data_IF_687350161291
#
_entry.id   IF_687350161291
#
_cell.length_a   1.000
_cell.length_b   1.000
_cell.length_c   1.000
_cell.angle_alpha   90.00
_cell.angle_beta   90.00
_cell.angle_gamma   90.00
#
_symmetry.space_group_name_H-M   'P 1'
#
loop_
_entity.id
_entity.type
_entity.pdbx_description
1 polymer ?
#
# COMPACT_ATOMS: atom_id res chain seq x y z
N UNK A 1 -10.75 17.42 -12.39
CA UNK A 1 -9.47 18.40 -11.56
C UNK A 1 -8.40 16.76 -11.79
N UNK A 2 -7.05 17.15 -11.32
CA UNK A 2 -6.50 16.30 -11.16
C UNK A 2 -5.56 16.68 -10.01
N UNK A 3 -4.77 16.01 -9.46
CA UNK A 3 -3.64 16.46 -8.46
C UNK A 3 -2.70 17.66 -9.18
N UNK A 4 -2.47 18.44 -8.51
CA UNK A 4 -1.14 19.18 -8.95
C UNK A 4 0.05 19.29 -8.14
N UNK A 5 0.93 18.10 -8.92
CA UNK A 5 1.92 17.57 -8.45
C UNK A 5 3.02 17.23 -10.30
N UNK A 6 4.13 17.00 -10.15
CA UNK A 6 4.98 16.43 -11.03
C UNK A 6 3.91 14.70 -10.92
N UNK A 7 4.24 14.26 -11.96
CA UNK A 7 3.79 12.62 -11.96
C UNK A 7 4.72 11.86 -10.41
N UNK A 8 4.03 10.99 -9.84
CA UNK A 8 4.82 10.55 -8.65
C UNK A 8 5.09 11.32 -7.70
N UNK A 9 4.86 12.22 -7.67
CA UNK A 9 5.17 13.37 -6.25
C UNK A 9 4.05 13.56 -5.62
N UNK A 10 4.07 13.81 -4.39
CA UNK A 10 2.82 14.37 -3.18
C UNK A 10 2.59 15.86 -3.74
N UNK A 11 0.94 15.97 -3.73
CA UNK A 11 0.06 17.05 -4.07
C UNK A 11 1.00 18.28 -3.11
N UNK A 12 1.02 19.27 -4.57
CA UNK A 12 1.65 20.62 -3.77
C UNK A 12 0.39 21.43 -2.36
N UNK A 13 1.00 21.62 -1.04
CA UNK A 13 0.34 22.19 -0.22
C UNK A 13 0.34 23.76 0.25
N UNK A 14 1.96 23.84 -0.33
CA UNK A 14 1.99 25.56 0.00
C UNK A 14 2.24 26.44 -1.46
N UNK A 15 1.48 27.93 -1.39
CA UNK A 15 1.40 28.62 -2.32
C UNK A 15 2.84 28.29 -3.39
N UNK A 16 4.10 28.59 -2.16
CA UNK A 16 5.37 28.97 -3.10
C UNK A 16 5.81 27.46 -3.69
N UNK A 17 5.57 26.00 -3.04
CA UNK A 17 5.69 25.04 -3.33
C UNK A 17 5.17 24.76 -4.97
N UNK A 18 3.78 25.51 -4.99
CA UNK A 18 2.68 25.35 -6.31
C UNK A 18 3.54 26.28 -7.24
N UNK A 19 3.58 27.77 -7.30
CA UNK A 19 4.08 28.17 -7.81
C UNK A 19 5.31 27.48 -8.19
N UNK A 20 6.46 27.27 -7.79
CA UNK A 20 7.57 26.91 -8.40
C UNK A 20 7.83 25.65 -9.35
N UNK A 21 7.14 24.20 -8.38
CA UNK A 21 6.51 23.13 -9.08
C UNK A 21 6.04 22.97 -10.37
N UNK A 22 4.68 23.96 -10.33
CA UNK A 22 4.13 23.53 -11.27
C UNK A 22 4.38 25.14 -12.76
N UNK A 23 5.47 25.65 -12.40
CA UNK A 23 5.59 26.63 -13.53
C UNK A 23 5.62 26.37 -15.00
N UNK A 24 5.75 25.47 -15.29
CA UNK A 24 6.16 24.64 -16.45
C UNK A 24 5.05 23.87 -16.98
N UNK A 25 3.62 23.99 -16.32
CA UNK A 25 2.75 22.82 -16.69
C UNK A 25 1.70 23.97 -16.46
N UNK A 26 1.34 24.91 -15.49
CA UNK A 26 0.17 25.20 -15.47
C UNK A 26 0.05 27.22 -15.94
N UNK A 27 -0.89 27.29 -16.77
CA UNK A 27 -0.23 28.92 -17.11
C UNK A 27 -0.90 29.85 -16.29
N UNK A 28 -1.88 29.85 -15.26
CA UNK A 28 -2.41 30.85 -14.77
C UNK A 28 -2.13 29.85 -13.06
N UNK A 29 -2.66 30.39 -11.71
CA UNK A 29 -2.70 30.22 -10.44
C UNK A 29 -3.84 30.57 -9.58
N UNK A 30 -4.36 30.07 -9.36
CA UNK A 30 -5.69 30.59 -8.54
C UNK A 30 -5.52 30.03 -6.57
N UNK A 31 -4.63 31.27 -6.07
CA UNK A 31 -4.44 30.99 -4.65
C UNK A 31 -5.15 31.41 -3.48
N UNK A 32 -4.99 31.24 -2.46
CA UNK A 32 -5.76 31.69 -1.12
C UNK A 32 -5.22 31.64 -0.14
N UNK A 33 -4.89 32.53 1.15
CA UNK A 33 -4.55 32.65 1.79
C UNK A 33 -4.65 31.91 3.64
N UNK A 34 -5.72 30.88 2.90
CA UNK A 34 -6.06 29.73 4.19
C UNK A 34 -4.60 28.57 4.02
N UNK A 35 -3.73 28.67 4.79
CA UNK A 35 -2.56 27.78 4.50
C UNK A 35 -3.07 26.24 5.04
N UNK A 36 -2.90 25.40 4.17
CA UNK A 36 -3.69 23.67 3.90
C UNK A 36 -2.59 23.23 5.04
N UNK A 37 -3.15 22.69 6.32
CA UNK A 37 -2.28 21.72 7.09
C UNK A 37 -1.74 20.77 6.66
N UNK A 38 -2.74 19.72 6.13
CA UNK A 38 -2.30 18.25 5.49
C UNK A 38 -2.61 18.11 4.22
N UNK A 39 -1.87 17.17 3.64
CA UNK A 39 -2.23 17.18 2.27
C UNK A 39 -2.99 15.84 2.02
N UNK A 40 -4.70 15.53 1.35
CA UNK A 40 -5.93 15.39 1.13
C UNK A 40 -5.89 15.00 -0.56
N UNK A 41 -5.61 13.62 -1.18
CA UNK A 41 -6.53 13.82 -2.62
C UNK A 41 -7.71 13.57 -2.43
N UNK A 42 -7.64 13.71 -3.78
CA UNK A 42 -9.33 13.08 -4.15
C UNK A 42 -9.67 11.83 -3.55
N UNK A 43 -10.75 11.94 -3.14
CA UNK A 43 -11.25 10.07 -2.91
C UNK A 43 -11.79 9.95 -3.82
N UNK A 44 -11.83 8.13 -4.52
CA UNK A 44 -11.55 7.85 -6.04
C UNK A 44 -12.62 6.23 -5.40
N UNK A 45 -13.97 6.60 -5.99
CA UNK A 45 -15.39 5.86 -5.59
C UNK A 45 -15.51 5.33 -7.41
N UNK A 46 -15.49 3.36 -7.43
CA UNK A 46 -16.35 2.90 -9.02
C UNK A 46 -17.57 2.61 -8.05
N UNK A 47 -18.57 2.93 -9.08
CA UNK A 47 -20.07 2.18 -8.76
C UNK A 47 -20.53 1.30 -9.32
N UNK A 48 -20.69 0.18 -9.10
CA UNK A 48 -21.67 -1.28 -10.11
C UNK A 48 -22.53 -0.88 -8.98
N UNK A 49 -22.91 -2.22 -8.48
CA UNK A 49 -24.05 -2.38 -7.08
C UNK A 49 -24.16 -1.68 -6.05
N UNK A 50 -22.83 -1.28 -5.33
CA UNK A 50 -22.48 -0.29 -4.47
C UNK A 50 -21.26 0.04 -4.94
N UNK A 51 -20.96 1.36 -3.66
CA UNK A 51 -20.28 2.05 -4.06
C UNK A 51 -18.44 0.85 -3.69
N UNK A 52 -17.62 1.27 -4.49
CA UNK A 52 -16.28 0.82 -3.95
C UNK A 52 -15.45 1.35 -4.36
N UNK A 53 -15.09 1.94 -2.77
CA UNK A 53 -13.63 2.92 -3.24
C UNK A 53 -12.30 2.28 -3.42
N UNK A 54 -11.84 3.00 -4.38
CA UNK A 54 -9.73 2.60 -5.12
C UNK A 54 -9.07 3.72 -4.14
N UNK A 55 -9.91 4.65 -3.96
CA UNK A 55 -8.85 5.57 -3.25
C UNK A 55 -9.69 6.44 -1.94
N UNK A 56 -9.13 5.61 -0.91
CA UNK A 56 -9.74 6.39 0.30
C UNK A 56 -8.63 7.72 1.03
N UNK A 57 -9.17 8.80 0.67
CA UNK A 57 -8.10 10.38 1.28
C UNK A 57 -9.14 10.99 1.44
N UNK A 58 -9.84 12.31 0.76
CA UNK A 58 -10.62 13.40 1.42
C UNK A 58 -12.17 12.74 1.68
N UNK A 59 -12.38 13.35 2.51
CA UNK A 59 -13.90 12.94 2.99
C UNK A 59 -13.89 11.47 3.99
N UNK A 60 -12.90 10.72 4.09
CA UNK A 60 -12.68 9.46 4.27
C UNK A 60 -11.90 9.67 5.92
N UNK A 61 -10.80 9.76 5.11
CA UNK A 61 -9.13 10.08 6.30
C UNK A 61 -9.47 11.29 7.14
N UNK A 62 -9.27 11.01 8.37
CA UNK A 62 -9.00 10.26 9.07
C UNK A 62 -9.58 9.14 10.15
N UNK A 63 -10.80 9.61 9.18
CA UNK A 63 -12.50 8.28 10.19
C UNK A 63 -11.75 7.20 10.41
N UNK A 64 -11.53 6.32 11.64
CA UNK A 64 -11.68 5.05 12.32
C UNK A 64 -12.23 4.11 11.45
N UNK A 65 -11.52 3.07 11.20
CA UNK A 65 -12.70 1.61 10.87
C UNK A 65 -12.45 0.92 12.43
N UNK A 66 -13.44 0.23 12.96
CA UNK A 66 -13.95 -0.62 14.18
C UNK A 66 -13.25 -1.82 13.83
N UNK A 67 -12.48 -2.27 14.79
CA UNK A 67 -11.95 -3.56 14.72
C UNK A 67 -12.59 -4.53 15.51
N UNK A 68 -12.79 -5.98 15.18
CA UNK A 68 -14.17 -6.52 16.16
C UNK A 68 -13.25 -7.37 17.27
N UNK A 69 -12.06 -6.33 17.83
CA UNK A 69 -11.15 -6.68 18.90
C UNK A 69 -10.31 -6.02 19.37
N UNK A 70 -9.74 -5.37 20.38
CA UNK A 70 -8.95 -4.83 21.26
C UNK A 70 -7.56 -5.13 20.94
N UNK A 71 -6.53 -4.66 20.61
CA UNK A 71 -5.08 -4.36 20.16
C UNK A 71 -4.53 -3.09 20.84
N UNK A 72 -3.12 -3.64 20.84
CA UNK A 72 -1.58 -2.97 21.33
C UNK A 72 -2.04 -1.65 20.26
N UNK A 73 -1.54 -1.00 20.83
CA UNK A 73 -0.85 -0.11 19.60
C UNK A 73 -0.04 -0.04 18.50
N UNK A 74 -0.08 -0.35 17.11
CA UNK A 74 0.20 -0.81 16.05
C UNK A 74 0.57 0.18 15.01
N UNK A 75 1.85 -0.31 14.61
CA UNK A 75 1.87 0.85 13.45
C UNK A 75 1.79 -0.02 12.31
N UNK A 76 0.48 0.15 11.06
CA UNK A 76 1.40 -0.82 9.99
C UNK A 76 1.79 -0.08 8.97
N UNK A 77 2.50 -0.07 7.76
CA UNK A 77 3.03 0.35 7.03
C UNK A 77 2.88 0.44 6.19
N UNK A 78 2.12 -0.53 5.77
CA UNK A 78 1.28 -1.06 4.38
C UNK A 78 2.66 -1.34 3.49
N UNK A 79 1.92 -1.64 2.04
CA UNK A 79 2.40 -1.87 1.19
C UNK A 79 3.44 -0.77 0.20
N UNK A 80 4.08 -0.94 -1.11
CA UNK A 80 4.72 0.44 -1.71
C UNK A 80 3.81 0.79 -2.43
N UNK A 81 3.15 0.10 -3.40
CA UNK A 81 1.92 1.07 -4.12
C UNK A 81 0.66 1.26 -3.48
N UNK A 82 0.27 2.55 -4.02
CA UNK A 82 -0.88 3.19 -3.39
C UNK A 82 -1.10 3.58 -1.94
N UNK A 83 0.26 3.07 -1.20
CA UNK A 83 0.49 2.84 -0.05
C UNK A 83 -0.27 4.02 1.01
N UNK A 84 -0.82 3.31 1.71
CA UNK A 84 -1.45 3.72 2.81
C UNK A 84 -0.94 3.35 4.65
N UNK A 85 -0.38 3.51 5.47
CA UNK A 85 -0.66 3.35 7.31
C UNK A 85 -1.42 3.03 7.45
N UNK A 86 -1.48 2.20 8.50
CA UNK A 86 -2.11 2.88 9.86
C UNK A 86 -2.23 2.18 11.23
N UNK A 87 -2.49 3.44 11.82
CA UNK A 87 -2.58 3.34 13.08
C UNK A 87 -3.47 2.61 14.37
N UNK A 88 -3.22 1.48 14.70
CA UNK A 88 -4.34 0.57 15.74
C UNK A 88 -4.31 1.39 17.33
N UNK A 89 -5.20 1.51 17.81
CA UNK A 89 -5.55 1.75 19.24
C UNK A 89 -6.81 1.27 19.66
N UNK A 90 -6.97 0.24 20.66
CA UNK A 90 -7.83 -0.16 21.37
C UNK A 90 -9.25 -0.60 20.46
N UNK A 91 -9.88 -0.67 19.73
CA UNK A 91 -10.76 -0.98 18.81
C UNK A 91 -10.60 -0.53 17.42
N UNK A 92 -10.09 0.45 17.42
CA UNK A 92 -10.17 0.92 16.06
C UNK A 92 -8.73 1.82 15.32
N UNK A 93 -8.69 0.94 13.83
CA UNK A 93 -7.81 1.47 12.73
C UNK A 93 -8.02 2.85 12.55
N UNK A 94 -6.87 3.67 12.68
CA UNK A 94 -6.99 4.53 12.31
C UNK A 94 -6.10 4.46 10.47
N UNK A 95 -6.63 4.42 9.51
CA UNK A 95 -5.83 4.30 8.08
C UNK A 95 -5.91 5.89 7.49
N UNK A 96 -4.63 5.98 7.10
CA UNK A 96 -4.12 7.62 6.55
C UNK A 96 -4.80 7.32 5.11
N UNK A 97 -4.65 8.54 4.51
CA UNK A 97 -5.01 9.75 3.52
C UNK A 97 -4.21 8.66 2.87
N UNK A 98 -4.52 8.17 1.30
CA UNK A 98 -3.75 7.82 0.53
C UNK A 98 -2.48 8.39 -0.21
N UNK A 99 -1.28 7.90 0.39
CA UNK A 99 0.04 8.76 0.55
C UNK A 99 0.50 8.68 -0.87
N UNK A 100 0.67 7.78 -1.85
CA UNK A 100 0.70 7.48 -3.13
C UNK A 100 2.04 6.32 -3.39
N UNK A 101 2.20 6.36 -4.29
CA UNK A 101 3.85 5.13 -4.71
C UNK A 101 4.94 5.43 -3.99
N UNK A 102 5.45 4.11 -3.01
CA UNK A 102 6.14 4.72 -2.54
C UNK A 102 7.92 4.37 -3.35
N UNK A 103 8.32 5.03 -4.00
CA UNK A 103 9.39 5.17 -4.95
C UNK A 103 10.04 6.57 -4.94
N UNK A 104 10.07 6.93 -4.05
CA UNK A 104 10.92 8.49 -4.09
C UNK A 104 11.01 9.08 -2.52
N UNK A 105 12.45 9.77 -2.43
CA UNK A 105 12.50 10.56 -0.84
C UNK A 105 11.17 11.56 -0.55
N UNK A 106 10.83 12.09 -1.88
CA UNK A 106 9.70 13.33 -1.23
C UNK A 106 8.65 12.23 -0.71
N UNK A 107 8.07 11.31 -0.94
CA UNK A 107 6.99 11.04 -1.04
C UNK A 107 7.49 9.66 0.46
N UNK A 108 8.50 9.14 0.68
CA UNK A 108 8.81 8.56 2.17
C UNK A 108 9.04 9.76 3.13
N UNK A 109 9.33 11.47 2.99
CA UNK A 109 9.83 11.98 4.08
C UNK A 109 7.58 12.44 4.18
N UNK A 110 7.19 12.68 3.41
CA UNK A 110 5.27 13.06 3.29
C UNK A 110 4.80 11.43 3.91
N UNK A 111 5.46 9.97 4.16
CA UNK A 111 4.95 9.35 4.77
C UNK A 111 5.58 9.70 6.47
N UNK A 112 6.41 10.01 6.57
CA UNK A 112 6.83 10.17 7.50
C UNK A 112 6.04 10.76 8.74
N UNK A 113 6.24 12.08 7.97
CA UNK A 113 5.63 13.23 8.78
C UNK A 113 3.98 12.73 8.71
N UNK A 114 3.51 12.19 8.21
CA UNK A 114 2.23 12.17 7.90
C UNK A 114 2.13 10.88 9.28
N UNK A 115 2.86 9.77 9.21
CA UNK A 115 2.87 8.83 10.89
C UNK A 115 2.95 10.09 12.24
N UNK A 116 3.91 10.84 11.82
CA UNK A 116 4.12 11.42 13.14
C UNK A 116 2.71 12.35 13.53
N UNK A 117 2.67 13.39 13.03
CA UNK A 117 0.97 13.75 12.65
C UNK A 117 -0.33 13.05 13.34
N UNK A 118 -0.07 11.69 12.71
CA UNK A 118 -1.08 10.85 13.57
C UNK A 118 -0.81 10.39 14.67
N UNK A 119 0.36 9.82 14.60
CA UNK A 119 0.77 9.51 16.33
C UNK A 119 0.09 10.73 17.50
N UNK A 120 0.64 11.99 17.12
CA UNK A 120 0.38 13.02 17.72
C UNK A 120 -1.13 13.91 17.83
N UNK A 121 -2.29 13.58 16.91
CA UNK A 121 -3.13 13.80 16.63
C UNK A 121 -4.40 12.63 17.07
N UNK A 122 -3.71 11.44 17.33
CA UNK A 122 -4.40 10.45 18.07
C UNK A 122 -3.87 9.73 19.49
N UNK A 123 -2.84 10.81 19.49
CA UNK A 123 -2.24 10.31 20.69
C UNK A 123 -1.91 8.59 21.22
N UNK A 124 -1.22 8.15 19.80
CA UNK A 124 -0.59 7.00 19.67
C UNK A 124 0.89 6.65 19.96
N UNK A 125 1.30 5.59 20.24
CA UNK A 125 2.77 5.50 21.24
C UNK A 125 2.90 4.13 20.42
N UNK A 126 3.27 4.06 19.30
CA UNK A 126 3.20 2.48 18.71
C UNK A 126 4.15 1.64 19.38
N UNK A 127 3.61 0.10 20.12
CA UNK A 127 4.46 -0.68 20.60
C UNK A 127 5.31 -1.94 19.47
N UNK A 128 4.49 -2.13 18.46
CA UNK A 128 4.52 -2.72 17.43
C UNK A 128 4.43 -2.02 16.06
N UNK A 129 5.52 -2.52 15.37
CA UNK A 129 5.36 -1.85 13.45
C UNK A 129 5.12 -3.27 12.73
N UNK A 130 4.23 -3.42 11.95
CA UNK A 130 3.87 -4.14 11.06
C UNK A 130 4.17 -3.97 9.55
N UNK A 131 4.75 -4.66 8.45
CA UNK A 131 5.29 -4.25 7.30
C UNK A 131 5.01 -5.65 6.32
N UNK A 132 5.34 -5.14 5.00
CA UNK A 132 5.02 -6.45 4.13
C UNK A 132 6.07 -7.38 4.39
N UNK A 133 6.13 -8.48 4.10
CA UNK A 133 7.02 -9.54 3.86
C UNK A 133 8.29 -8.89 2.91
N UNK A 134 8.04 -8.01 1.75
CA UNK A 134 9.02 -7.89 0.78
C UNK A 134 10.24 -6.85 1.35
N UNK A 135 11.12 -7.08 1.59
CA UNK A 135 12.69 -6.49 1.92
C UNK A 135 12.94 -5.35 1.24
N UNK A 136 12.73 -4.95 -0.09
CA UNK A 136 13.04 -3.92 -0.88
C UNK A 136 12.24 -2.66 -0.76
N UNK A 137 11.26 -3.07 -0.23
CA UNK A 137 10.26 -1.82 0.00
C UNK A 137 10.19 -0.69 0.57
N UNK A 138 10.40 0.77 0.33
CA UNK A 138 10.62 1.73 1.21
C UNK A 138 9.95 1.25 2.61
N UNK A 139 8.43 1.35 2.25
CA UNK A 139 7.72 1.20 4.16
C UNK A 139 8.59 -0.28 4.91
N UNK A 140 8.88 -0.95 4.22
CA UNK A 140 9.71 -2.18 4.87
C UNK A 140 10.84 -1.95 5.63
N UNK A 141 11.85 -1.06 4.70
CA UNK A 141 12.89 -0.58 5.10
C UNK A 141 12.88 0.81 6.15
N UNK A 142 11.88 1.65 6.27
CA UNK A 142 11.26 2.37 7.07
C UNK A 142 10.64 1.97 8.50
N UNK A 143 10.28 0.97 8.47
CA UNK A 143 9.50 0.40 9.25
C UNK A 143 10.33 -0.46 10.25
N UNK A 144 11.61 -1.37 9.43
CA UNK A 144 13.19 -1.68 10.12
C UNK A 144 13.73 -0.74 10.68
N UNK A 145 13.98 0.36 10.30
CA UNK A 145 15.24 1.47 10.50
C UNK A 145 14.19 2.25 11.77
N UNK A 146 13.36 2.49 11.97
CA UNK A 146 12.54 3.16 13.47
C UNK A 146 12.02 2.38 14.39
N UNK A 147 11.74 0.84 13.99
CA UNK A 147 11.49 -0.14 14.54
C UNK A 147 12.52 -0.75 15.56
N UNK A 148 13.53 -0.29 15.08
CA UNK A 148 15.54 -0.70 15.41
C UNK A 148 15.43 0.51 16.39
N UNK A 149 15.47 1.86 16.02
CA UNK A 149 15.29 2.82 16.50
C UNK A 149 14.85 3.27 17.93
N UNK A 150 13.36 2.65 17.99
CA UNK A 150 12.59 3.25 18.89
C UNK A 150 12.87 1.66 20.28
N UNK A 151 13.30 0.88 19.93
CA UNK A 151 13.03 -0.77 20.04
C UNK A 151 11.89 -1.15 20.36
N UNK A 152 11.50 -1.08 19.19
CA UNK A 152 9.53 -1.82 18.72
C UNK A 152 10.12 -2.93 18.44
N UNK A 153 8.94 -3.97 18.96
CA UNK A 153 8.43 -5.20 18.02
C UNK A 153 7.95 -4.87 16.79
N UNK A 154 8.59 -5.82 15.79
CA UNK A 154 8.68 -5.73 14.32
C UNK A 154 8.05 -7.73 13.96
N UNK A 155 7.06 -7.04 13.09
CA UNK A 155 6.16 -7.73 12.90
C UNK A 155 5.79 -8.15 11.11
N UNK A 156 6.95 -8.86 10.44
CA UNK A 156 6.40 -9.22 9.24
C UNK A 156 5.13 -9.92 8.50
N UNK A 157 3.95 -9.33 7.79
CA UNK A 157 3.16 -9.78 7.34
C UNK A 157 3.05 -9.63 5.54
N UNK A 158 2.36 -11.34 5.20
CA UNK A 158 1.91 -11.64 4.11
C UNK A 158 0.97 -10.77 3.11
N UNK A 159 1.58 -10.13 2.02
CA UNK A 159 0.76 -9.54 1.37
C UNK A 159 -0.62 -9.86 0.93
N UNK A 160 -0.76 -11.24 0.50
CA UNK A 160 -2.17 -11.34 0.13
C UNK A 160 -2.73 -12.13 1.53
N UNK A 161 -2.51 -12.16 2.49
CA UNK A 161 -3.14 -12.43 3.77
C UNK A 161 -3.66 -11.08 4.44
N UNK A 162 -2.99 -10.49 4.09
CA UNK A 162 -2.64 -8.88 4.68
C UNK A 162 -4.57 -8.19 3.32
N UNK A 163 -3.92 -8.58 1.75
CA UNK A 163 -5.42 -8.87 1.67
C UNK A 163 -6.78 -8.88 1.79
N UNK A 164 -6.66 -10.53 2.36
CA UNK A 164 -7.72 -11.05 2.48
C UNK A 164 -8.47 -10.59 3.99
N UNK A 165 -7.32 -10.49 5.02
CA UNK A 165 -7.66 -10.20 6.04
C UNK A 165 -8.45 -8.57 6.27
N UNK A 166 -8.45 -7.42 5.42
CA UNK A 166 -9.00 -6.46 5.26
C UNK A 166 -10.05 -6.68 4.86
N UNK A 167 -10.86 -7.46 4.03
CA UNK A 167 -11.86 -8.03 3.69
C UNK A 167 -12.32 -8.22 5.08
N UNK A 168 -12.37 -9.26 5.33
CA UNK A 168 -12.40 -9.95 7.18
C UNK A 168 -12.92 -8.76 8.12
N UNK A 169 -11.98 -7.85 8.01
CA UNK A 169 -12.55 -6.95 8.91
C UNK A 169 -13.65 -6.01 8.40
N UNK A 170 -13.80 -5.36 7.26
CA UNK A 170 -14.69 -4.77 6.54
C UNK A 170 -15.83 -5.44 6.70
N UNK A 171 -16.18 -6.48 6.73
CA UNK A 171 -17.51 -7.40 6.65
C UNK A 171 -17.26 -7.99 7.69
N UNK A 172 -16.73 -7.91 8.76
CA UNK A 172 -16.78 -8.26 10.51
C UNK A 172 -16.65 -10.00 10.32
N UNK A 173 -16.37 -10.58 9.26
CA UNK A 173 -16.22 -11.77 9.57
C UNK A 173 -15.27 -12.60 10.44
N UNK A 174 -15.75 -13.50 11.61
CA UNK A 174 -14.89 -13.95 11.98
C UNK A 174 -14.31 -15.47 11.91
N UNK A 175 -13.06 -15.98 12.25
CA UNK A 175 -12.79 -17.53 12.06
C UNK A 175 -12.07 -17.64 10.55
N UNK A 176 -11.39 -18.79 10.06
CA UNK A 176 -11.20 -19.37 9.34
C UNK A 176 -11.84 -19.51 7.80
N UNK A 177 -11.33 -18.71 7.05
CA UNK A 177 -11.93 -18.69 5.60
C UNK A 177 -11.21 -19.32 4.19
N UNK A 178 -11.40 -19.47 3.39
CA UNK A 178 -11.16 -19.26 1.79
C UNK A 178 -10.78 -18.20 1.18
N UNK A 179 -9.83 -17.30 1.34
CA UNK A 179 -9.55 -16.26 0.64
C UNK A 179 -9.45 -16.23 -0.90
N UNK A 180 -9.45 -15.91 -1.39
CA UNK A 180 -8.84 -15.90 -2.85
C UNK A 180 -8.01 -14.34 -3.58
N UNK A 181 -6.96 -14.10 -3.78
CA UNK A 181 -6.55 -13.02 -3.65
C UNK A 181 -5.28 -12.61 -4.90
N UNK A 182 -6.01 -12.05 -5.81
CA UNK A 182 -5.70 -11.50 -7.21
C UNK A 182 -5.24 -10.26 -7.33
N UNK A 183 -4.18 -10.52 -7.42
CA UNK A 183 -3.35 -8.90 -7.36
C UNK A 183 -2.14 -8.92 -8.59
N UNK A 184 -1.20 -7.53 -8.90
CA UNK A 184 -0.32 -7.97 -9.71
C UNK A 184 1.10 -8.38 -9.34
N UNK A 185 1.50 -8.39 -8.41
CA UNK A 185 3.10 -8.57 -8.14
C UNK A 185 2.75 -7.93 -6.50
N UNK A 186 2.84 -9.78 -5.55
CA UNK A 186 3.52 -9.73 -4.12
C UNK A 186 4.32 -10.57 -3.45
N UNK A 187 4.82 -9.78 -2.94
CA UNK A 187 6.38 -11.04 -2.35
C UNK A 187 5.71 -12.41 -1.76
N UNK A 188 6.02 -13.56 -2.30
CA UNK A 188 5.56 -14.92 -1.74
C UNK A 188 7.05 -15.19 -0.61
N UNK A 189 6.46 -15.80 0.40
CA UNK A 189 6.92 -16.54 1.65
C UNK A 189 8.55 -17.51 0.75
N UNK A 190 8.23 -18.25 -0.43
CA UNK A 190 8.91 -18.94 -1.16
C UNK A 190 9.76 -18.16 -1.97
N UNK A 191 9.89 -16.93 -1.89
CA UNK A 191 10.68 -15.70 -2.52
C UNK A 191 10.77 -15.70 -4.19
N UNK A 192 9.16 -16.46 -4.19
CA UNK A 192 8.83 -15.75 -5.72
C UNK A 192 7.90 -15.27 -5.75
N UNK A 193 7.25 -14.46 -6.88
CA UNK A 193 6.50 -13.29 -6.87
C UNK A 193 4.90 -14.34 -7.10
N UNK A 194 4.30 -14.18 -6.23
CA UNK A 194 2.41 -14.44 -6.36
C UNK A 194 1.87 -13.05 -6.89
N UNK A 195 0.35 -13.85 -7.26
CA UNK A 195 -0.59 -13.16 -7.46
C UNK A 195 -1.79 -13.01 -8.02
N UNK A 196 -1.74 -14.45 -8.32
CA UNK A 196 -2.90 -15.58 -8.09
C UNK A 196 -3.26 -16.87 -7.27
N UNK A 197 -3.81 -16.70 -5.59
CA UNK A 197 -3.48 -16.93 -4.45
C UNK A 197 -4.87 -17.78 -4.53
N UNK A 198 -4.99 -18.56 -3.50
CA UNK A 198 -6.27 -19.47 -2.63
C UNK A 198 -5.64 -19.78 -1.26
N UNK A 199 -6.31 -19.10 -0.34
CA UNK A 199 -4.81 -19.25 1.22
C UNK A 199 -6.66 -19.46 1.75
N UNK A 200 -6.05 -20.27 2.33
CA UNK A 200 -6.76 -20.96 3.91
C UNK A 200 -6.38 -19.78 5.02
N UNK A 201 -7.25 -19.12 5.47
CA UNK A 201 -6.80 -18.13 6.45
C UNK A 201 -7.30 -17.94 7.55
N UNK A 202 -7.36 -16.86 8.65
CA UNK A 202 -8.04 -16.19 10.00
C UNK A 202 -6.65 -14.96 10.02
N UNK A 203 -7.39 -13.80 11.01
CA UNK A 203 -6.56 -12.36 11.32
C UNK A 203 -5.11 -13.17 11.69
N UNK A 204 -4.77 -14.69 12.13
CA UNK A 204 -3.29 -14.74 12.57
C UNK A 204 -2.55 -15.78 11.89
N UNK A 205 -2.92 -16.50 10.89
CA UNK A 205 -2.52 -17.12 10.06
C UNK A 205 -2.86 -17.58 8.57
N UNK A 206 -2.14 -17.74 7.93
CA UNK A 206 -2.76 -18.60 6.39
C UNK A 206 -2.01 -19.51 6.14
N UNK A 207 -2.77 -20.41 5.12
CA UNK A 207 -1.77 -21.70 4.04
C UNK A 207 -2.41 -21.64 2.92
N UNK A 208 -1.01 -21.54 2.59
CA UNK A 208 -1.95 -21.38 0.98
C UNK A 208 -1.95 -23.02 0.44
N UNK A 209 -3.26 -22.71 -0.54
CA UNK A 209 -4.20 -24.05 -0.60
C UNK A 209 -4.43 -24.48 -2.06
N UNK A 210 -3.70 -23.33 -2.72
CA UNK A 210 -4.26 -23.30 -4.47
C UNK A 210 -3.20 -22.02 -4.92
N UNK A 211 -2.83 -22.11 -6.29
CA UNK A 211 -1.80 -20.94 -6.80
C UNK A 211 -2.03 -21.16 -8.37
N UNK A 212 -2.02 -19.72 -9.22
CA UNK A 212 -1.50 -20.32 -10.51
C UNK A 212 -0.31 -20.59 -10.81
N UNK A 213 -0.16 -21.41 -11.97
CA UNK A 213 1.11 -22.03 -12.28
C UNK A 213 2.55 -20.81 -12.67
N UNK A 214 3.10 -21.15 -12.14
CA UNK A 214 4.75 -20.18 -12.22
C UNK A 214 4.83 -20.06 -13.40
N UNK A 215 5.24 -18.41 -13.64
CA UNK A 215 5.41 -18.40 -15.49
C UNK A 215 6.47 -17.65 -15.01
N UNK A 216 8.13 -17.71 -16.17
CA UNK A 216 8.76 -16.40 -15.94
C UNK A 216 8.07 -15.37 -16.34
N UNK A 217 9.27 -14.63 -15.83
CA UNK A 217 8.93 -13.25 -16.15
C UNK A 217 10.44 -12.07 -16.88
N UNK A 218 9.87 -12.77 -18.25
CA UNK A 218 11.11 -11.92 -18.56
C UNK A 218 11.70 -10.79 -18.50
N UNK A 219 12.99 -10.25 -17.25
CA UNK A 219 12.86 -9.24 -17.46
C UNK A 219 12.52 -8.41 -16.26
N UNK A 220 11.83 -8.82 -15.49
CA UNK A 220 11.41 -8.52 -14.15
C UNK A 220 10.35 -7.39 -14.48
N UNK A 221 10.37 -6.04 -13.67
CA UNK A 221 9.75 -4.83 -13.87
C UNK A 221 9.75 -4.10 -15.06
N UNK A 222 10.79 -4.95 -16.13
CA UNK A 222 10.23 -4.14 -17.54
C UNK A 222 9.47 -4.55 -17.75
N UNK A 223 8.99 -5.64 -17.28
CA UNK A 223 7.38 -7.17 -18.10
C UNK A 223 6.00 -6.41 -17.81
N UNK A 224 6.33 -5.69 -16.67
CA UNK A 224 5.45 -4.62 -16.30
C UNK A 224 5.01 -3.49 -17.28
N UNK A 225 6.22 -3.13 -17.30
CA UNK A 225 5.78 -1.55 -18.66
C UNK A 225 5.91 -2.36 -19.52
N UNK A 226 6.30 -3.60 -20.19
CA UNK A 226 6.37 -4.19 -21.53
C UNK A 226 5.30 -5.37 -21.57
N UNK A 227 4.12 -5.31 -21.79
CA UNK A 227 2.98 -6.80 -21.61
C UNK A 227 3.39 -7.61 -22.49
N UNK A 228 4.08 -7.37 -23.76
CA UNK A 228 4.05 -8.35 -24.61
C UNK A 228 5.55 -9.41 -23.95
N UNK A 229 6.15 -8.81 -23.21
CA UNK A 229 6.90 -9.92 -22.76
C UNK A 229 6.40 -10.87 -21.92
N UNK A 230 5.13 -10.40 -21.21
CA UNK A 230 4.30 -11.92 -20.38
C UNK A 230 3.42 -12.96 -21.62
N UNK A 231 3.12 -11.80 -22.69
CA UNK A 231 2.35 -12.64 -23.83
C UNK A 231 3.08 -13.89 -24.44
N UNK A 232 4.46 -13.85 -24.50
CA UNK A 232 5.62 -14.54 -24.88
C UNK A 232 5.60 -16.01 -23.84
N UNK A 233 5.71 -15.80 -22.58
CA UNK A 233 5.48 -16.95 -21.75
C UNK A 233 4.33 -17.59 -21.66
N UNK A 234 2.89 -17.01 -22.28
CA UNK A 234 1.68 -17.62 -22.36
C UNK A 234 1.89 -18.60 -23.16
N UNK A 235 2.95 -18.09 -24.17
CA UNK A 235 2.74 -19.31 -25.58
C UNK A 235 3.77 -20.50 -25.68
N UNK A 236 3.55 -21.75 -25.58
CA UNK A 236 4.23 -22.80 -25.24
C UNK A 236 5.32 -23.03 -25.96
N UNK A 237 4.75 -22.41 -27.27
CA UNK A 237 5.59 -23.31 -28.48
C UNK A 237 6.93 -22.60 -28.73
N UNK A 238 7.27 -21.65 -28.51
CA UNK A 238 8.12 -20.97 -28.85
C UNK A 238 9.25 -19.91 -27.91
N UNK A 239 9.23 -20.62 -26.83
CA UNK A 239 10.03 -20.28 -25.63
C UNK A 239 11.54 -20.98 -26.14
N UNK A 240 12.65 -19.92 -26.51
CA UNK A 240 13.92 -20.08 -26.54
C UNK A 240 14.53 -20.06 -25.21
N UNK A 241 15.56 -21.62 -25.23
CA UNK A 241 15.88 -21.89 -23.92
C UNK A 241 16.78 -20.27 -23.17
N UNK A 242 17.30 -19.34 -23.96
CA UNK A 242 17.76 -18.14 -23.57
C UNK A 242 16.68 -17.63 -22.41
N UNK A 243 15.17 -17.67 -22.72
CA UNK A 243 14.31 -16.67 -22.06
C UNK A 243 13.68 -17.83 -21.35
N UNK A 244 14.31 -18.92 -20.80
CA UNK A 244 13.78 -19.72 -19.68
C UNK A 244 14.70 -19.02 -18.28
N UNK A 245 14.39 -17.82 -17.99
CA UNK A 245 14.88 -17.31 -16.75
C UNK A 245 14.97 -18.56 -15.83
N UNK A 246 16.10 -17.95 -14.93
CA UNK A 246 16.61 -19.20 -13.41
C UNK A 246 15.47 -18.87 -12.92
N UNK A 247 14.82 -20.40 -12.58
CA UNK A 247 14.01 -20.81 -11.18
C UNK A 247 14.03 -19.77 -10.06
#
# INVERSE_FOLDING_TARGET
>A
MTSGNLSEEPIAKDNDEALTRLKGIADYFLLHNRGIYARYDDSVCMVEDAPQVIRRARGYAPYPISLPFRSKQILACGAELKNTFCLIKDEHAFLSQHIGDMENEETLEHFANTIELFEKLFRLEPEIIAYDMHPEYLSTKYALQVGLERGLGLIPVQHHHAHIVSCLVENKVKGPVIGVAFDGTGYGTDGTIWGGEFLLCDFRSFQRVGHLEYVPLPGGEAAIKKPYRMAITACPREMPPSLQGTR
#
